data_IF_953871118586
#
_entry.id   IF_953871118586
#
_cell.length_a   1.000
_cell.length_b   1.000
_cell.length_c   1.000
_cell.angle_alpha   90.00
_cell.angle_beta   90.00
_cell.angle_gamma   90.00
#
_symmetry.space_group_name_H-M   'P 1'
#
loop_
_entity.id
_entity.type
_entity.pdbx_description
1 polymer ?
#
# COMPACT_ATOMS: atom_id res chain seq x y z
N UNK A 1 -4.96 34.29 37.99
CA UNK A 1 -3.64 34.61 37.74
C UNK A 1 -2.77 33.35 38.08
N UNK A 2 -2.82 32.43 37.00
CA UNK A 2 -2.32 31.14 37.98
C UNK A 2 -1.34 30.68 36.47
N UNK A 3 0.33 30.46 36.05
CA UNK A 3 0.65 30.10 35.27
C UNK A 3 0.60 28.90 35.01
N UNK A 4 0.30 28.24 33.31
CA UNK A 4 0.28 27.62 33.11
C UNK A 4 1.74 26.76 32.57
N UNK A 5 2.73 26.38 33.38
CA UNK A 5 4.23 26.03 33.05
C UNK A 5 3.89 25.02 31.94
N UNK A 6 4.16 24.99 30.72
CA UNK A 6 4.33 23.82 29.81
C UNK A 6 5.61 23.60 29.54
N UNK A 7 6.11 22.67 30.24
CA UNK A 7 7.92 22.07 29.74
C UNK A 7 7.89 21.86 28.54
N UNK A 8 8.74 22.01 27.48
CA UNK A 8 8.86 21.35 26.21
C UNK A 8 9.35 19.72 26.28
N UNK A 9 8.79 18.86 25.48
CA UNK A 9 8.83 17.60 25.57
C UNK A 9 10.48 17.56 25.24
N UNK A 10 10.70 16.27 25.79
CA UNK A 10 12.50 16.43 25.53
C UNK A 10 12.26 15.56 24.17
N UNK A 11 13.24 15.88 23.54
CA UNK A 11 14.51 14.39 22.63
C UNK A 11 14.16 13.08 22.62
N UNK A 12 14.20 12.93 24.32
CA UNK A 12 14.13 11.74 24.73
C UNK A 12 12.94 11.15 25.06
N UNK A 13 11.64 11.86 25.23
CA UNK A 13 10.56 11.90 25.10
C UNK A 13 10.06 11.23 23.79
N UNK A 14 10.56 11.99 23.14
CA UNK A 14 10.13 11.68 21.33
C UNK A 14 10.69 10.29 20.93
N UNK A 15 11.38 10.01 21.36
CA UNK A 15 12.11 8.43 21.12
C UNK A 15 11.53 7.86 21.49
N UNK A 16 11.24 7.86 22.80
CA UNK A 16 10.70 6.90 23.76
C UNK A 16 8.82 6.86 23.50
N UNK A 17 8.36 7.80 22.78
CA UNK A 17 7.03 7.66 22.65
C UNK A 17 6.98 6.89 20.92
N UNK A 18 8.40 7.17 20.12
CA UNK A 18 8.31 6.02 18.48
C UNK A 18 8.92 5.07 18.85
N UNK A 19 9.96 4.73 20.06
CA UNK A 19 10.20 3.20 20.49
C UNK A 19 8.72 2.42 21.14
N UNK A 20 7.72 3.19 21.74
CA UNK A 20 6.92 2.27 21.89
C UNK A 20 6.03 2.19 20.69
N UNK A 21 5.61 2.36 19.66
CA UNK A 21 5.24 2.49 18.61
C UNK A 21 5.78 1.39 18.01
N UNK A 22 6.98 1.11 18.04
CA UNK A 22 7.91 -0.34 17.56
C UNK A 22 7.81 -1.60 18.45
N UNK A 23 7.57 -1.17 19.86
CA UNK A 23 7.54 -2.60 20.97
C UNK A 23 6.10 -3.11 20.91
N UNK A 24 5.11 -3.31 19.70
CA UNK A 24 4.05 -4.23 20.16
C UNK A 24 4.54 -5.33 19.32
N UNK A 25 5.93 -5.51 18.76
CA UNK A 25 6.38 -7.12 18.55
C UNK A 25 7.03 -7.17 19.78
N UNK A 26 6.70 -7.71 20.79
CA UNK A 26 7.52 -8.15 22.27
C UNK A 26 6.35 -9.15 22.48
N UNK A 27 7.52 -10.21 21.85
CA UNK A 27 7.35 -11.50 23.11
C UNK A 27 5.90 -12.34 23.37
N UNK A 28 5.42 -12.73 22.28
CA UNK A 28 4.98 -14.39 22.36
C UNK A 28 6.11 -15.01 22.14
N UNK A 29 6.70 -16.03 23.41
CA UNK A 29 7.61 -16.74 23.08
C UNK A 29 7.38 -17.76 21.72
N UNK A 30 8.22 -17.09 20.74
CA UNK A 30 7.81 -18.28 18.97
C UNK A 30 9.06 -19.30 19.87
N UNK A 31 8.68 -20.48 19.98
CA UNK A 31 9.13 -21.50 20.19
C UNK A 31 9.62 -21.38 18.61
N UNK A 32 10.71 -21.34 18.45
CA UNK A 32 11.47 -22.25 17.18
C UNK A 32 11.05 -23.53 16.88
N UNK A 33 10.10 -23.55 16.47
CA UNK A 33 10.21 -25.52 16.15
C UNK A 33 10.81 -25.19 14.56
N UNK A 34 11.92 -25.48 14.90
CA UNK A 34 13.23 -26.12 14.03
C UNK A 34 12.10 -26.13 12.54
N UNK A 35 12.85 -25.16 11.60
CA UNK A 35 12.46 -24.97 10.27
C UNK A 35 13.20 -26.48 9.66
N UNK A 36 13.11 -27.64 10.31
CA UNK A 36 13.81 -29.02 9.67
C UNK A 36 12.80 -29.86 9.31
N UNK A 37 11.42 -29.72 9.10
CA UNK A 37 10.29 -30.50 9.09
C UNK A 37 9.77 -30.10 7.49
N UNK A 38 9.91 -29.40 7.33
CA UNK A 38 9.49 -29.68 5.48
C UNK A 38 10.16 -30.50 4.82
N UNK A 39 9.39 -31.62 4.20
CA UNK A 39 10.33 -32.07 3.11
C UNK A 39 11.26 -31.30 2.18
N UNK A 40 12.20 -31.83 1.53
CA UNK A 40 13.21 -31.14 0.72
C UNK A 40 11.82 -30.21 -0.09
N UNK A 41 10.86 -30.82 -1.24
CA UNK A 41 10.01 -31.01 -1.76
C UNK A 41 9.44 -29.43 -1.44
N UNK A 42 9.19 -29.15 -0.42
CA UNK A 42 8.04 -27.97 0.11
C UNK A 42 9.22 -26.85 0.23
N UNK A 43 10.47 -26.81 -0.12
CA UNK A 43 11.47 -26.04 0.09
C UNK A 43 10.99 -24.77 -0.71
N UNK A 44 11.47 -23.64 -0.52
CA UNK A 44 11.47 -22.49 -1.55
C UNK A 44 12.91 -21.94 -1.43
N UNK A 45 13.89 -21.71 -2.05
CA UNK A 45 14.84 -20.65 -2.05
C UNK A 45 14.73 -19.77 -2.68
N UNK A 46 14.88 -18.50 -2.21
CA UNK A 46 14.66 -17.19 -1.93
C UNK A 46 16.12 -16.39 -2.08
N UNK A 47 16.11 -15.25 -3.22
CA UNK A 47 17.13 -14.06 -2.83
C UNK A 47 16.50 -12.92 -3.04
N UNK A 48 17.32 -12.42 -2.19
CA UNK A 48 16.65 -10.52 -1.68
C UNK A 48 17.39 -9.47 -2.65
N UNK A 49 16.93 -8.75 -3.22
CA UNK A 49 17.91 -7.92 -3.91
C UNK A 49 17.32 -6.06 -3.45
N UNK A 50 17.99 -5.72 -2.70
CA UNK A 50 17.64 -4.85 -2.01
C UNK A 50 17.39 -4.62 -0.16
N UNK A 51 18.12 -4.39 0.41
CA UNK A 51 18.81 -4.96 1.42
C UNK A 51 17.90 -4.02 2.97
N UNK A 52 17.69 -2.72 1.79
CA UNK A 52 17.29 -1.44 3.13
C UNK A 52 15.71 -1.76 3.63
N UNK A 53 15.25 -0.73 3.78
CA UNK A 53 14.15 -0.65 5.08
C UNK A 53 12.91 -1.41 4.21
N UNK A 54 12.78 -1.50 3.43
CA UNK A 54 11.91 -1.73 2.47
C UNK A 54 12.45 -3.76 2.49
N UNK A 55 13.21 -3.81 2.11
CA UNK A 55 13.67 -5.29 1.83
C UNK A 55 14.12 -5.59 3.10
N UNK A 56 14.01 -5.24 4.49
CA UNK A 56 14.37 -5.95 5.69
C UNK A 56 12.78 -6.16 6.46
N UNK A 57 11.44 -5.20 5.44
CA UNK A 57 10.46 -5.22 6.26
C UNK A 57 9.35 -6.88 5.35
N UNK A 58 10.00 -6.79 4.10
CA UNK A 58 9.81 -8.38 3.46
C UNK A 58 10.60 -9.58 4.00
N UNK A 59 11.88 -9.27 4.69
CA UNK A 59 12.63 -10.28 5.05
C UNK A 59 11.95 -10.94 6.24
N UNK A 60 11.38 -9.68 7.15
CA UNK A 60 11.16 -10.15 8.22
C UNK A 60 9.79 -10.98 7.86
N UNK A 61 8.86 -10.49 7.00
CA UNK A 61 7.16 -11.34 6.81
C UNK A 61 7.46 -12.04 5.82
N UNK A 62 8.97 -12.84 5.23
CA UNK A 62 8.96 -14.13 5.04
C UNK A 62 9.16 -14.69 5.96
N UNK A 63 10.33 -14.58 6.73
CA UNK A 63 10.51 -15.59 8.03
C UNK A 63 9.63 -16.98 8.07
N UNK A 64 8.55 -15.92 8.76
CA UNK A 64 7.58 -17.02 9.80
C UNK A 64 7.00 -17.58 8.19
N UNK A 65 7.15 -17.61 7.14
CA UNK A 65 6.52 -19.02 6.01
C UNK A 65 7.55 -20.38 5.99
N UNK A 66 6.43 -21.04 6.05
CA UNK A 66 7.42 -22.52 6.39
C UNK A 66 7.75 -22.38 4.91
N UNK A 67 9.34 -23.01 4.82
CA UNK A 67 9.60 -23.68 3.92
C UNK A 67 9.97 -22.52 2.88
N UNK A 68 10.28 -20.90 3.10
CA UNK A 68 10.79 -20.03 2.55
C UNK A 68 12.47 -20.30 3.00
N UNK A 69 13.47 -19.74 1.92
CA UNK A 69 15.04 -20.02 2.49
C UNK A 69 15.26 -18.94 1.54
N UNK A 70 16.25 -18.06 2.51
CA UNK A 70 17.14 -16.87 1.48
C UNK A 70 18.82 -18.19 1.30
N UNK A 71 18.87 -17.82 0.14
CA UNK A 71 20.30 -18.55 0.30
C UNK A 71 20.86 -17.51 -0.27
N UNK A 72 20.71 -16.03 -0.80
CA UNK A 72 21.40 -14.93 -1.18
C UNK A 72 20.77 -13.65 -1.12
N UNK A 73 21.72 -12.69 -0.70
CA UNK A 73 21.35 -11.02 -0.62
C UNK A 73 22.22 -10.66 -1.22
N UNK A 74 21.46 -9.16 -1.75
CA UNK A 74 22.74 -8.08 -2.46
C UNK A 74 21.91 -6.88 -2.51
N UNK A 75 22.79 -5.68 -1.89
CA UNK A 75 22.98 -4.50 -2.05
C UNK A 75 24.17 -3.83 -2.53
N UNK A 76 24.42 -2.90 -3.10
CA UNK A 76 25.11 -2.07 -3.24
C UNK A 76 25.98 -1.11 -1.36
N UNK A 77 25.01 -1.29 -1.21
CA UNK A 77 25.93 -0.85 0.27
C UNK A 77 25.81 -1.54 1.54
N UNK A 78 27.45 -2.12 1.53
CA UNK A 78 27.49 -2.90 3.13
C UNK A 78 27.18 -2.95 3.75
N UNK A 79 26.70 -1.71 4.85
CA UNK A 79 26.28 -1.44 6.27
C UNK A 79 24.87 -2.33 5.71
N UNK A 80 23.62 -2.21 4.85
CA UNK A 80 22.69 -2.86 4.95
C UNK A 80 22.61 -4.27 4.63
N UNK A 81 23.94 -4.96 3.27
CA UNK A 81 24.23 -6.16 3.55
C UNK A 81 24.40 -6.67 4.94
N UNK A 82 25.15 -6.62 5.69
CA UNK A 82 25.91 -6.60 6.71
C UNK A 82 24.53 -7.07 7.68
N UNK A 83 23.53 -5.83 7.74
CA UNK A 83 22.53 -6.23 8.34
C UNK A 83 21.39 -7.31 8.28
N UNK A 84 21.35 -7.51 7.10
CA UNK A 84 20.50 -8.04 6.91
C UNK A 84 21.12 -9.64 6.75
N UNK A 85 22.11 -9.80 6.27
CA UNK A 85 23.07 -11.13 6.50
C UNK A 85 22.81 -11.58 8.65
N UNK A 86 23.34 -10.90 9.20
CA UNK A 86 23.15 -11.02 10.57
C UNK A 86 21.43 -11.07 11.01
N UNK A 87 20.26 -10.22 10.30
CA UNK A 87 19.06 -10.95 10.90
C UNK A 87 18.71 -12.60 10.36
N UNK A 88 18.82 -12.53 9.05
CA UNK A 88 19.42 -14.45 8.52
C UNK A 88 19.23 -15.05 9.33
N UNK A 89 21.01 -14.74 9.69
CA UNK A 89 21.92 -15.79 10.49
C UNK A 89 20.94 -15.99 11.73
N UNK A 90 20.85 -15.23 12.15
CA UNK A 90 19.79 -15.04 13.58
C UNK A 90 18.40 -16.28 13.66
N UNK A 91 18.20 -16.49 12.22
CA UNK A 91 16.84 -17.41 12.09
C UNK A 91 17.09 -18.24 11.38
N UNK A 92 18.73 -18.96 11.25
CA UNK A 92 18.85 -19.67 10.47
C UNK A 92 18.95 -20.09 8.83
N UNK A 93 19.52 -18.68 8.72
CA UNK A 93 19.66 -18.84 7.47
C UNK A 93 20.95 -18.65 7.04
N UNK A 94 21.43 -19.31 5.68
CA UNK A 94 22.69 -19.33 5.60
C UNK A 94 22.62 -18.35 4.03
N UNK A 95 22.04 -17.08 3.95
CA UNK A 95 22.47 -16.05 3.02
C UNK A 95 23.84 -15.95 2.69
N UNK A 96 24.23 -16.29 1.03
CA UNK A 96 25.60 -15.59 0.63
C UNK A 96 25.25 -13.94 0.27
N UNK A 97 25.94 -13.24 0.83
CA UNK A 97 25.65 -12.04 0.49
C UNK A 97 26.49 -11.28 -1.16
N UNK A 98 25.92 -10.40 -1.33
CA UNK A 98 26.82 -9.81 -3.03
C UNK A 98 26.46 -8.84 -3.17
N UNK A 99 27.08 -7.89 -4.13
CA UNK A 99 27.27 -6.21 -4.26
C UNK A 99 26.40 -6.16 -5.32
N UNK A 100 26.68 -7.16 -6.42
CA UNK A 100 26.12 -7.21 -7.86
C UNK A 100 25.31 -8.10 -7.84
N UNK A 101 23.98 -8.00 -8.26
CA UNK A 101 22.75 -8.83 -8.79
C UNK A 101 22.98 -10.22 -9.73
N UNK A 102 23.79 -9.74 -10.69
CA UNK A 102 23.81 -10.40 -12.10
C UNK A 102 24.44 -11.39 -11.27
N UNK A 103 26.28 -10.92 -10.55
CA UNK A 103 26.92 -12.41 -9.66
C UNK A 103 25.95 -13.06 -8.84
N UNK A 104 25.41 -12.60 -8.39
CA UNK A 104 24.48 -13.46 -7.38
C UNK A 104 23.74 -14.05 -8.47
N UNK A 105 22.96 -14.02 -9.26
CA UNK A 105 22.08 -14.80 -10.18
C UNK A 105 22.82 -16.03 -11.34
N UNK A 106 23.70 -15.47 -11.27
CA UNK A 106 25.06 -16.30 -11.99
C UNK A 106 25.58 -17.32 -11.10
N UNK A 107 26.10 -17.33 -9.49
CA UNK A 107 26.71 -18.04 -8.77
C UNK A 107 26.12 -18.65 -8.31
N UNK A 108 24.56 -18.41 -7.98
CA UNK A 108 23.96 -19.30 -7.06
C UNK A 108 22.74 -19.84 -7.43
N UNK A 109 23.25 -21.72 -8.48
CA UNK A 109 21.85 -21.55 -9.31
C UNK A 109 20.85 -22.50 -8.67
N UNK A 110 20.59 -22.65 -7.27
CA UNK A 110 19.64 -23.39 -6.35
C UNK A 110 18.78 -22.24 -6.11
N UNK A 111 18.82 -20.75 -6.45
CA UNK A 111 17.62 -20.08 -6.30
C UNK A 111 16.14 -20.19 -7.29
N UNK A 112 14.69 -20.21 -6.48
CA UNK A 112 13.84 -20.41 -7.39
C UNK A 112 12.98 -19.15 -7.34
N UNK A 113 13.43 -18.17 -6.07
CA UNK A 113 12.35 -16.65 -6.88
C UNK A 113 13.65 -15.53 -6.11
N UNK A 114 12.95 -14.16 -6.67
CA UNK A 114 13.77 -13.52 -6.28
C UNK A 114 12.78 -12.77 -5.66
N UNK A 115 13.16 -11.75 -4.61
CA UNK A 115 12.48 -10.36 -3.74
C UNK A 115 12.99 -9.38 -4.19
N UNK A 116 12.58 -8.72 -5.01
CA UNK A 116 13.40 -6.66 -5.33
C UNK A 116 12.70 -5.79 -4.43
N UNK A 117 13.35 -5.01 -3.50
CA UNK A 117 13.07 -4.01 -3.05
C UNK A 117 14.22 -2.92 -3.00
N UNK A 118 14.55 -2.53 -4.97
CA UNK A 118 14.86 -1.90 -4.72
C UNK A 118 14.41 0.25 -4.95
N UNK A 119 15.05 1.03 -4.91
CA UNK A 119 14.20 1.87 -5.98
C UNK A 119 13.69 1.35 -7.09
N UNK A 120 12.59 2.40 -7.55
CA UNK A 120 11.63 2.33 -8.53
C UNK A 120 12.03 2.08 -9.81
N UNK A 121 13.29 2.87 -9.99
CA UNK A 121 14.22 2.98 -11.63
C UNK A 121 14.90 1.96 -12.07
N UNK A 122 14.95 1.03 -10.54
CA UNK A 122 15.88 0.26 -10.93
C UNK A 122 15.20 -1.02 -10.86
N UNK A 123 13.71 -1.72 -10.64
CA UNK A 123 12.83 -2.05 -10.65
C UNK A 123 12.58 -3.10 -11.63
N UNK A 124 12.21 -2.17 -12.99
CA UNK A 124 12.95 -2.92 -14.48
C UNK A 124 13.85 -3.71 -14.72
N UNK A 125 15.00 -3.12 -14.57
CA UNK A 125 16.46 -4.16 -15.14
C UNK A 125 16.54 -4.95 -14.01
N UNK A 126 15.78 -4.91 -12.64
CA UNK A 126 16.41 -6.17 -11.72
C UNK A 126 15.02 -7.66 -11.97
N UNK A 127 13.98 -7.00 -12.46
CA UNK A 127 13.02 -7.84 -12.70
C UNK A 127 12.90 -8.54 -13.55
N UNK A 128 13.64 -8.07 -15.17
CA UNK A 128 13.80 -8.84 -16.17
C UNK A 128 15.60 -9.18 -16.36
N UNK A 129 16.48 -8.96 -15.66
CA UNK A 129 17.30 -9.86 -15.33
C UNK A 129 17.08 -11.20 -14.61
N UNK A 130 15.87 -11.27 -13.46
CA UNK A 130 15.60 -12.12 -12.90
C UNK A 130 15.03 -13.43 -13.31
N UNK A 131 13.69 -12.55 -13.97
CA UNK A 131 12.77 -13.39 -14.73
C UNK A 131 13.71 -14.42 -15.91
N UNK A 132 14.65 -13.61 -16.60
CA UNK A 132 15.36 -14.03 -17.85
C UNK A 132 16.79 -15.54 -17.18
N UNK A 133 17.23 -15.38 -16.07
CA UNK A 133 17.66 -16.14 -15.50
C UNK A 133 16.75 -17.25 -14.86
N UNK A 134 15.72 -17.14 -15.22
CA UNK A 134 14.36 -18.19 -14.94
C UNK A 134 14.08 -18.68 -13.16
N UNK A 135 14.40 -17.08 -12.97
CA UNK A 135 13.63 -17.13 -11.36
C UNK A 135 11.93 -16.09 -11.42
N UNK A 136 11.36 -17.29 -10.40
CA UNK A 136 9.95 -16.21 -10.02
C UNK A 136 10.31 -15.16 -9.73
N UNK A 137 9.54 -13.64 -9.49
CA UNK A 137 9.64 -12.55 -9.13
C UNK A 137 8.89 -12.14 -8.26
N UNK A 138 8.92 -11.12 -6.80
CA UNK A 138 7.78 -10.59 -6.54
C UNK A 138 9.22 -9.46 -6.55
N UNK A 139 8.61 -8.50 -6.96
CA UNK A 139 8.99 -7.03 -6.78
C UNK A 139 8.05 -5.95 -6.65
N UNK A 140 8.66 -5.45 -5.44
CA UNK A 140 7.46 -4.39 -4.76
C UNK A 140 7.23 -2.93 -5.69
N UNK A 141 6.10 -2.72 -5.47
CA UNK A 141 5.59 -1.60 -5.67
C UNK A 141 6.30 0.05 -5.90
N UNK A 142 6.07 0.87 -6.76
CA UNK A 142 5.71 0.92 -7.93
C UNK A 142 6.70 -0.36 -8.95
N UNK A 143 5.94 -0.80 -9.93
CA UNK A 143 6.64 -1.51 -11.09
C UNK A 143 8.01 -0.60 -11.31
N UNK A 144 7.58 0.16 -11.86
CA UNK A 144 8.75 1.46 -12.45
C UNK A 144 8.45 2.48 -12.36
N UNK A 145 9.98 3.77 -12.27
CA UNK A 145 9.53 5.13 -12.58
C UNK A 145 8.66 5.52 -13.75
N UNK A 146 8.78 4.44 -15.29
CA UNK A 146 8.19 4.44 -16.36
C UNK A 146 7.16 3.46 -17.07
N UNK A 147 6.35 4.28 -17.41
CA UNK A 147 5.07 3.07 -18.59
C UNK A 147 6.30 1.99 -19.43
N UNK A 148 7.19 2.46 -19.62
CA UNK A 148 7.84 1.48 -20.78
C UNK A 148 8.28 0.08 -20.29
N UNK A 149 9.32 0.86 -18.58
CA UNK A 149 9.90 -0.34 -17.49
C UNK A 149 8.77 -1.11 -17.43
N UNK A 150 7.64 -0.55 -16.78
CA UNK A 150 6.66 -1.86 -16.27
C UNK A 150 6.15 -2.36 -17.47
N UNK A 151 5.99 -1.86 -18.51
CA UNK A 151 5.57 -2.71 -19.50
C UNK A 151 6.39 -3.69 -19.82
N UNK A 152 7.89 -3.23 -19.92
CA UNK A 152 9.05 -4.70 -20.35
C UNK A 152 8.86 -5.50 -19.68
N UNK A 153 8.68 -5.35 -17.69
CA UNK A 153 8.59 -6.90 -16.65
C UNK A 153 7.38 -7.21 -17.07
N UNK A 154 6.35 -7.30 -17.41
CA UNK A 154 4.97 -7.84 -18.24
C UNK A 154 5.83 -8.87 -19.55
N UNK A 155 5.68 -8.17 -20.30
CA UNK A 155 6.71 -8.88 -21.94
C UNK A 155 7.51 -10.17 -20.97
N UNK A 156 8.44 -10.33 -20.68
CA UNK A 156 9.56 -10.52 -20.24
C UNK A 156 8.92 -11.59 -19.08
N UNK A 157 8.13 -11.55 -18.37
CA UNK A 157 7.57 -12.22 -17.78
C UNK A 157 6.75 -13.02 -18.41
N UNK A 158 6.14 -13.22 -19.45
CA UNK A 158 4.98 -14.01 -20.38
C UNK A 158 6.25 -14.56 -21.52
N UNK A 159 7.27 -14.06 -21.86
CA UNK A 159 8.17 -14.75 -22.87
C UNK A 159 8.77 -15.69 -21.91
N UNK A 160 9.55 -15.39 -20.85
CA UNK A 160 10.31 -16.28 -20.00
C UNK A 160 9.05 -17.56 -19.00
N UNK A 161 7.79 -17.41 -19.29
CA UNK A 161 7.03 -18.32 -18.27
C UNK A 161 6.94 -18.30 -16.76
N UNK A 162 7.37 -17.52 -16.50
CA UNK A 162 7.81 -16.94 -15.02
C UNK A 162 7.02 -16.12 -14.03
N UNK A 163 6.74 -16.48 -13.11
CA UNK A 163 5.43 -15.84 -12.01
C UNK A 163 6.23 -13.90 -11.89
N UNK A 164 5.15 -13.41 -12.29
CA UNK A 164 5.89 -11.35 -11.36
C UNK A 164 4.44 -11.38 -10.85
N UNK A 165 4.46 -11.40 -9.14
CA UNK A 165 4.22 -10.51 -8.24
C UNK A 165 4.64 -9.09 -7.98
N UNK A 166 3.75 -8.22 -7.86
CA UNK A 166 3.83 -6.64 -7.42
C UNK A 166 3.37 -6.61 -6.20
N UNK A 167 4.42 -6.03 -5.39
CA UNK A 167 4.16 -5.55 -3.87
C UNK A 167 3.00 -4.34 -3.37
N UNK A 168 1.79 -5.22 -3.98
CA UNK A 168 0.59 -4.41 -3.82
C UNK A 168 -0.18 -5.22 -3.01
N UNK A 169 0.51 -5.23 -1.79
CA UNK A 169 0.04 -6.09 0.00
C UNK A 169 -1.33 -6.04 0.12
N UNK A 170 -2.35 -4.91 -0.27
CA UNK A 170 -3.67 -4.94 0.35
C UNK A 170 -4.54 -5.88 -0.22
N UNK A 171 -4.30 -6.18 -1.55
CA UNK A 171 -5.14 -7.39 -2.26
C UNK A 171 -5.22 -8.35 -1.64
N UNK A 172 -4.19 -8.93 -1.10
CA UNK A 172 -4.01 -9.73 0.05
C UNK A 172 -4.38 -9.98 1.60
N UNK A 173 -4.47 -8.93 1.79
CA UNK A 173 -5.35 -8.10 3.12
C UNK A 173 -6.35 -8.53 3.63
N UNK A 174 -7.11 -9.58 4.43
CA UNK A 174 -8.20 -10.55 4.78
C UNK A 174 -9.27 -9.03 4.57
N UNK A 175 -8.85 -8.22 5.13
CA UNK A 175 -10.02 -6.84 6.00
C UNK A 175 -10.53 -6.86 4.36
N UNK A 176 -9.34 -6.14 3.33
CA UNK A 176 -9.23 -5.87 1.87
C UNK A 176 -10.15 -6.58 1.00
N UNK A 177 -9.84 -8.21 0.99
CA UNK A 177 -10.65 -8.73 0.15
C UNK A 177 -12.13 -9.23 0.98
N UNK A 178 -12.26 -9.26 1.63
CA UNK A 178 -13.66 -9.15 2.78
C UNK A 178 -15.01 -7.89 1.94
N UNK A 179 -14.46 -6.86 1.83
CA UNK A 179 -14.58 -5.16 1.68
C UNK A 179 -14.98 -5.52 0.43
N UNK A 180 -13.73 -5.65 -0.56
CA UNK A 180 -14.22 -6.26 -1.96
C UNK A 180 -15.34 -6.97 -2.62
N UNK A 181 -15.31 -8.13 -2.14
CA UNK A 181 -15.66 -9.27 -2.28
C UNK A 181 -17.28 -9.99 -1.79
N UNK A 182 -17.37 -9.43 -0.08
CA UNK A 182 -18.35 -9.66 0.38
C UNK A 182 -19.52 -7.71 0.22
N UNK A 183 -18.58 -6.92 0.70
CA UNK A 183 -19.53 -5.66 1.04
C UNK A 183 -19.56 -5.04 -0.41
N UNK A 184 -18.89 -4.73 -1.16
CA UNK A 184 -18.79 -4.20 -2.68
C UNK A 184 -19.87 -4.56 -3.39
N UNK A 185 -18.90 -6.13 -3.70
CA UNK A 185 -19.48 -6.86 -5.01
C UNK A 185 -20.47 -8.00 -5.06
N UNK A 186 -20.10 -8.59 -3.75
CA UNK A 186 -21.34 -10.00 -3.13
C UNK A 186 -22.32 -9.24 -2.65
N UNK A 187 -22.81 -9.03 -1.58
CA UNK A 187 -23.88 -8.42 -1.22
C UNK A 187 -24.25 -6.72 -1.21
N UNK A 188 -23.30 -5.88 -2.07
CA UNK A 188 -23.44 -4.70 -2.51
C UNK A 188 -24.16 -3.86 -1.35
N UNK A 189 -23.49 -3.66 -0.08
CA UNK A 189 -23.95 -3.40 0.69
C UNK A 189 -24.23 -1.76 0.44
N UNK A 190 -23.39 -1.04 -0.05
CA UNK A 190 -23.00 0.47 -0.46
C UNK A 190 -24.26 0.54 -1.53
N UNK A 191 -24.79 -0.19 -2.36
CA UNK A 191 -25.96 0.20 -3.44
C UNK A 191 -24.66 0.30 -4.22
N UNK A 192 -25.39 1.10 -4.85
CA UNK A 192 -24.27 1.80 -5.90
C UNK A 192 -23.50 2.85 -5.84
N UNK A 193 -22.20 2.47 -5.97
CA UNK A 193 -20.86 3.81 -5.77
C UNK A 193 -20.78 4.62 -6.20
N UNK A 194 -20.84 5.54 -6.12
CA UNK A 194 -20.71 7.11 -6.71
C UNK A 194 -19.72 7.86 -7.03
N UNK A 195 -19.26 7.67 -6.19
CA UNK A 195 -17.65 8.34 -5.54
C UNK A 195 -16.80 7.65 -4.78
N UNK A 196 -15.51 8.19 -4.99
CA UNK A 196 -14.75 7.72 -4.05
C UNK A 196 -13.90 9.05 -3.93
N UNK A 197 -12.94 8.69 -2.30
CA UNK A 197 -12.06 9.57 -2.08
C UNK A 197 -10.75 8.75 -1.06
N UNK A 198 -9.83 9.43 -1.64
CA UNK A 198 -8.85 8.90 -0.42
C UNK A 198 -7.45 9.75 -0.50
N UNK A 199 -6.77 9.49 0.58
CA UNK A 199 -5.52 10.30 0.96
C UNK A 199 -4.48 9.39 1.61
N UNK A 200 -3.35 10.43 1.92
CA UNK A 200 -2.21 10.08 2.20
C UNK A 200 -1.44 11.18 3.05
N UNK A 201 -1.81 11.49 3.94
CA UNK A 201 -1.23 12.60 4.90
C UNK A 201 0.17 12.06 5.71
N UNK A 202 1.39 13.04 5.54
CA UNK A 202 2.62 12.69 6.45
C UNK A 202 2.94 14.28 7.20
N UNK A 203 3.51 13.88 8.37
CA UNK A 203 4.03 15.33 8.85
C UNK A 203 5.16 15.18 8.29
N UNK A 204 5.47 16.83 8.20
CA UNK A 204 7.00 16.69 8.12
C UNK A 204 8.09 15.90 8.43
N UNK A 205 8.60 16.01 7.46
CA UNK A 205 9.99 15.02 7.75
C UNK A 205 11.05 15.56 7.43
N UNK A 206 12.44 15.76 7.99
CA UNK A 206 13.98 15.68 7.96
C UNK A 206 14.35 14.00 6.53
N UNK A 207 15.28 14.45 5.54
CA UNK A 207 15.82 13.92 4.99
C UNK A 207 16.51 12.72 5.79
N UNK A 208 16.73 11.58 5.07
CA UNK A 208 16.87 10.14 6.06
C UNK A 208 18.92 10.80 5.94
N UNK A 209 19.26 10.43 7.04
CA UNK A 209 21.25 10.16 7.28
C UNK A 209 21.40 9.13 7.06
N UNK A 210 22.59 9.11 7.33
CA UNK A 210 23.48 7.81 7.32
C UNK A 210 24.51 8.24 8.41
N UNK A 211 25.15 6.71 9.03
CA UNK A 211 26.35 6.85 9.79
C UNK A 211 27.77 7.22 8.64
N UNK A 212 28.45 8.36 9.27
CA UNK A 212 29.28 8.72 8.24
C UNK A 212 30.66 7.88 8.15
N UNK A 213 30.89 6.90 8.77
CA UNK A 213 31.51 5.62 8.66
C UNK A 213 31.40 4.67 7.80
N UNK A 214 30.26 4.50 7.47
CA UNK A 214 29.50 3.43 6.89
C UNK A 214 29.23 4.11 5.05
N UNK A 215 29.55 5.58 5.16
CA UNK A 215 29.11 6.11 3.81
C UNK A 215 30.26 4.84 2.47
N UNK A 216 29.05 4.93 1.37
CA UNK A 216 29.78 4.89 0.08
C UNK A 216 30.71 5.84 -0.30
N UNK A 217 31.70 5.75 -1.03
CA UNK A 217 32.43 6.38 -1.94
C UNK A 217 31.87 6.92 -3.07
N UNK A 218 31.56 8.07 -3.50
CA UNK A 218 31.01 8.73 -4.57
C UNK A 218 31.54 8.32 -6.20
N UNK A 219 32.35 7.68 -6.06
CA UNK A 219 33.03 7.34 -7.45
C UNK A 219 32.24 5.21 -6.99
N UNK A 220 32.09 4.91 -6.01
CA UNK A 220 31.08 3.75 -6.06
C UNK A 220 29.54 3.85 -6.73
N UNK A 221 29.01 4.85 -5.90
CA UNK A 221 28.23 5.42 -6.04
C UNK A 221 27.40 5.97 -7.10
N UNK A 222 28.09 6.67 -8.48
CA UNK A 222 28.28 6.90 -9.53
C UNK A 222 28.12 5.44 -10.67
N UNK A 223 28.96 4.40 -10.43
CA UNK A 223 28.77 2.81 -11.39
C UNK A 223 27.01 2.88 -10.79
N UNK A 224 26.37 3.11 -9.99
CA UNK A 224 25.04 2.52 -9.61
C UNK A 224 23.71 4.02 -9.75
N UNK A 225 24.38 4.65 -10.11
CA UNK A 225 23.48 6.19 -11.08
C UNK A 225 23.25 7.13 -10.17
N UNK A 226 24.21 6.70 -8.91
CA UNK A 226 23.57 7.91 -7.48
C UNK A 226 24.99 8.89 -7.89
N UNK A 227 24.94 10.36 -7.57
CA UNK A 227 25.67 11.56 -7.32
C UNK A 227 25.79 11.15 -6.06
N UNK A 228 25.54 11.15 -4.90
CA UNK A 228 26.14 11.13 -3.62
C UNK A 228 25.32 10.49 -3.05
N UNK A 229 25.82 10.43 -1.53
CA UNK A 229 24.96 9.71 -0.38
C UNK A 229 23.41 10.28 -0.30
N UNK A 230 23.63 11.53 -0.01
CA UNK A 230 22.10 12.32 -0.05
C UNK A 230 21.38 11.44 -1.05
N UNK A 231 21.65 11.49 -2.10
CA UNK A 231 20.60 10.87 -3.28
C UNK A 231 20.04 9.68 -3.05
N UNK A 232 21.65 8.69 -2.79
CA UNK A 232 21.02 7.40 -2.90
C UNK A 232 20.24 6.98 -1.36
N UNK A 233 19.81 7.97 -0.33
CA UNK A 233 19.32 7.74 0.72
C UNK A 233 17.81 8.10 0.66
N UNK A 234 17.38 9.46 -0.19
CA UNK A 234 16.14 10.17 -0.34
C UNK A 234 16.41 10.00 -1.96
N UNK A 235 16.56 8.62 -2.54
CA UNK A 235 16.22 8.70 -3.77
C UNK A 235 14.45 8.80 -4.43
N UNK A 236 13.51 8.76 -3.49
CA UNK A 236 12.23 9.12 -3.33
C UNK A 236 11.82 10.85 -3.39
N UNK A 237 12.72 11.65 -3.54
CA UNK A 237 12.68 12.89 -4.16
C UNK A 237 12.92 13.66 -5.63
N UNK A 238 14.22 12.25 -6.05
CA UNK A 238 14.54 12.72 -7.19
C UNK A 238 14.13 11.88 -8.31
N UNK A 239 13.70 12.89 -9.40
CA UNK A 239 12.69 12.58 -10.74
C UNK A 239 12.99 11.31 -11.75
N UNK A 240 14.45 11.11 -11.67
CA UNK A 240 15.29 10.13 -12.01
C UNK A 240 15.45 8.99 -11.31
N UNK A 241 15.08 8.85 -9.69
CA UNK A 241 15.03 7.33 -9.23
C UNK A 241 13.90 7.05 -9.05
N UNK A 242 12.55 7.74 -9.32
CA UNK A 242 11.35 7.72 -8.57
C UNK A 242 10.36 8.15 -9.22
N UNK A 243 8.90 7.45 -9.07
CA UNK A 243 7.97 8.14 -9.52
C UNK A 243 7.22 9.20 -8.81
N UNK A 244 8.20 9.36 -7.48
CA UNK A 244 6.74 10.89 -6.63
C UNK A 244 6.42 10.10 -5.33
N UNK A 245 5.88 11.42 -4.97
CA UNK A 245 5.20 11.06 -3.97
C UNK A 245 3.09 9.78 -4.28
N UNK A 246 3.01 10.76 -5.42
CA UNK A 246 2.11 9.54 -6.17
C UNK A 246 2.32 8.06 -6.29
N UNK A 247 3.69 7.78 -6.80
CA UNK A 247 3.98 6.35 -6.71
C UNK A 247 4.33 6.18 -5.44
N UNK A 248 4.91 6.45 -4.51
CA UNK A 248 5.43 6.32 -3.26
C UNK A 248 4.21 5.51 -2.27
N UNK A 249 3.01 6.63 -2.28
CA UNK A 249 1.95 6.51 -1.35
C UNK A 249 0.69 6.35 -2.11
N UNK A 250 0.43 7.05 -3.17
CA UNK A 250 -1.25 6.82 -3.67
C UNK A 250 -0.68 5.51 -4.64
N UNK A 251 -0.09 5.34 -5.05
CA UNK A 251 0.08 3.69 -5.93
C UNK A 251 -0.94 3.14 -4.74
N UNK A 252 -0.68 2.83 -3.68
CA UNK A 252 -1.79 1.98 -2.48
C UNK A 252 -3.28 1.99 -3.18
N UNK A 253 -3.44 3.35 -2.58
CA UNK A 253 -4.89 3.50 -3.02
C UNK A 253 -5.36 3.65 -3.81
N UNK A 254 -5.14 4.27 -5.26
CA UNK A 254 -5.34 4.00 -6.58
C UNK A 254 -5.27 2.47 -7.14
N UNK A 255 -4.54 1.52 -6.53
CA UNK A 255 -4.27 -0.18 -6.96
C UNK A 255 -5.83 -0.19 -6.21
N UNK A 256 -6.20 0.11 -4.87
CA UNK A 256 -7.78 -0.01 -4.19
C UNK A 256 -8.96 0.22 -4.91
N UNK A 257 -8.69 1.51 -5.83
CA UNK A 257 -10.03 2.19 -6.79
C UNK A 257 -10.06 1.24 -8.33
N UNK A 258 -9.09 0.70 -8.81
CA UNK A 258 -9.02 0.08 -9.97
C UNK A 258 -9.23 -1.54 -9.76
N UNK A 259 -8.71 -2.50 -8.75
CA UNK A 259 -8.88 -3.55 -8.03
C UNK A 259 -10.70 -3.94 -7.24
N UNK A 260 -11.29 -2.63 -6.74
CA UNK A 260 -12.56 -2.64 -6.17
C UNK A 260 -13.49 -2.20 -6.91
N UNK A 261 -13.43 -1.97 -7.98
CA UNK A 261 -14.08 -1.18 -9.22
C UNK A 261 -13.90 -2.34 -10.29
N UNK A 262 -13.04 -3.05 -10.03
CA UNK A 262 -12.60 -3.83 -11.43
C UNK A 262 -12.66 -3.24 -12.95
N UNK A 263 -12.32 -1.91 -12.93
CA UNK A 263 -12.43 -0.86 -13.74
C UNK A 263 -10.95 -0.25 -13.91
N UNK A 264 -10.76 0.54 -15.02
CA UNK A 264 -9.41 1.37 -15.23
C UNK A 264 -10.27 2.88 -15.21
N UNK A 265 -9.46 4.19 -15.15
CA UNK A 265 -10.04 5.40 -15.26
C UNK A 265 -10.05 5.70 -16.54
N UNK A 266 -11.42 6.39 -17.22
CA UNK A 266 -11.12 6.76 -18.63
C UNK A 266 -10.69 8.28 -18.38
N UNK A 267 -10.15 8.98 -17.71
CA UNK A 267 -9.61 10.62 -17.56
C UNK A 267 -8.74 10.93 -16.43
N UNK A 268 -8.08 11.43 -16.21
CA UNK A 268 -6.94 11.88 -15.05
C UNK A 268 -7.12 13.16 -14.84
N UNK A 269 -7.08 14.34 -14.19
CA UNK A 269 -6.96 15.67 -14.15
C UNK A 269 -6.10 16.42 -12.69
N UNK A 270 -5.15 16.26 -12.36
CA UNK A 270 -4.42 16.69 -11.61
C UNK A 270 -3.33 18.24 -11.38
N UNK A 271 -3.36 18.36 -9.98
CA UNK A 271 -2.62 19.46 -9.89
C UNK A 271 -1.29 19.28 -8.69
N UNK A 272 -0.26 19.82 -8.44
CA UNK A 272 0.58 19.26 -7.61
C UNK A 272 1.35 20.30 -7.36
N UNK A 273 2.73 20.81 -6.79
CA UNK A 273 3.39 21.50 -6.11
C UNK A 273 4.77 20.76 -5.72
N UNK A 274 5.73 21.67 -5.43
CA UNK A 274 7.02 21.40 -4.88
C UNK A 274 7.23 23.21 -3.46
N UNK A 275 5.87 23.05 -2.57
CA UNK A 275 5.66 24.31 -2.31
C UNK A 275 6.22 24.79 -0.90
N UNK A 276 7.20 23.35 0.08
CA UNK A 276 7.53 23.44 1.62
C UNK A 276 8.69 22.94 1.12
N UNK A 277 9.57 21.94 0.62
CA UNK A 277 10.73 21.13 -0.06
C UNK A 277 11.02 22.23 -0.21
N UNK A 278 12.80 22.43 0.01
CA UNK A 278 13.19 23.37 -1.33
C UNK A 278 14.63 22.32 -1.87
N UNK A 279 14.09 20.55 -0.98
CA UNK A 279 15.81 20.09 -1.87
C UNK A 279 15.00 18.90 -2.29
N UNK A 280 13.94 18.77 -2.56
CA UNK A 280 13.08 17.75 -3.48
C UNK A 280 12.65 18.44 -4.93
N UNK A 281 13.13 17.42 -5.72
CA UNK A 281 12.27 17.86 -6.92
C UNK A 281 10.74 17.27 -7.45
N UNK A 282 10.84 16.38 -6.51
CA UNK A 282 9.30 16.07 -6.65
C UNK A 282 8.08 16.87 -5.30
N UNK A 283 6.77 16.77 -6.26
CA UNK A 283 5.96 17.08 -5.30
C UNK A 283 6.00 16.88 -3.64
N UNK A 284 5.42 17.96 -3.04
CA UNK A 284 5.11 17.65 -1.69
C UNK A 284 3.79 17.62 -1.50
N UNK A 285 2.96 17.96 -1.95
CA UNK A 285 1.20 17.87 -1.98
C UNK A 285 1.02 17.67 -3.62
N UNK A 286 0.24 17.12 -3.83
CA UNK A 286 -0.56 17.10 -5.05
C UNK A 286 -2.07 16.46 -5.16
N UNK A 287 -2.87 16.54 -5.87
CA UNK A 287 -4.19 16.23 -5.54
C UNK A 287 -4.91 15.39 -6.95
N UNK A 288 -5.16 14.53 -7.88
CA UNK A 288 -5.55 13.98 -8.90
C UNK A 288 -7.41 13.61 -8.54
N UNK A 289 -7.96 13.52 -9.78
CA UNK A 289 -9.70 13.40 -10.19
C UNK A 289 -9.75 12.37 -11.26
N UNK A 290 -10.09 11.64 -10.86
CA UNK A 290 -10.65 10.39 -12.01
C UNK A 290 -12.01 10.07 -12.53
N UNK A 291 -12.42 9.54 -13.28
CA UNK A 291 -13.79 9.32 -13.86
C UNK A 291 -13.27 7.73 -14.58
N UNK A 292 -13.98 6.40 -13.33
CA UNK A 292 -13.77 5.35 -14.09
C UNK A 292 -15.81 4.63 -14.69
N UNK A 293 -15.29 4.56 -15.53
CA UNK A 293 -16.24 3.69 -16.20
C UNK A 293 -16.52 2.59 -15.70
N UNK A 294 -18.01 2.40 -15.16
CA UNK A 294 -17.93 1.16 -14.38
C UNK A 294 -19.30 0.02 -14.88
N UNK A 295 -20.01 -0.88 -14.93
CA UNK A 295 -21.10 -1.53 -15.12
C UNK A 295 -22.24 -0.79 -14.19
N UNK A 296 -22.02 -0.22 -13.50
CA UNK A 296 -23.29 0.82 -12.80
C UNK A 296 -23.42 1.98 -13.11
N UNK A 297 -22.71 2.43 -13.94
CA UNK A 297 -22.21 4.05 -14.56
C UNK A 297 -20.78 4.83 -13.79
N UNK A 298 -20.57 5.98 -13.72
CA UNK A 298 -19.46 6.51 -13.56
C UNK A 298 -19.17 6.30 -12.60
N UNK A 299 -18.20 6.04 -11.88
CA UNK A 299 -17.65 6.56 -10.52
C UNK A 299 -16.18 7.91 -10.69
N UNK A 300 -16.87 9.11 -9.98
CA UNK A 300 -15.61 9.99 -9.94
C UNK A 300 -15.28 9.50 -8.72
N UNK A 301 -13.65 9.58 -8.73
CA UNK A 301 -12.88 9.29 -7.87
C UNK A 301 -11.47 10.25 -7.45
N UNK A 302 -11.37 11.13 -6.24
CA UNK A 302 -10.43 11.58 -6.32
C UNK A 302 -9.41 11.18 -4.76
N UNK A 303 -7.92 11.71 -5.48
CA UNK A 303 -6.81 11.06 -4.38
C UNK A 303 -6.12 12.51 -3.99
N UNK A 304 -5.81 12.39 -2.70
CA UNK A 304 -4.73 13.60 -2.05
C UNK A 304 -3.77 12.75 -1.39
N UNK A 305 -2.26 13.47 -1.71
CA UNK A 305 -1.05 13.43 -1.16
C UNK A 305 -0.83 14.48 -0.52
N UNK A 306 -0.62 14.60 0.78
CA UNK A 306 0.33 16.03 1.74
C UNK A 306 1.70 15.48 2.20
N UNK A 307 3.07 15.60 2.46
CA UNK A 307 4.26 15.10 2.94
C UNK A 307 4.60 16.26 3.85
N UNK A 308 3.26 17.33 3.79
CA UNK A 308 3.95 18.45 4.80
C UNK A 308 2.69 18.29 6.44
N UNK A 309 1.39 18.14 6.20
CA UNK A 309 0.86 17.80 7.65
C UNK A 309 0.18 16.25 7.76
N UNK A 310 0.20 15.62 9.10
CA UNK A 310 -0.55 14.75 9.70
C UNK A 310 -2.37 14.84 9.63
N UNK A 311 -2.57 15.40 9.59
CA UNK A 311 -3.99 15.72 9.42
C UNK A 311 -4.67 15.55 8.72
N UNK A 312 -6.01 15.40 9.13
CA UNK A 312 -7.23 14.39 8.19
C UNK A 312 -6.76 12.79 8.26
N UNK A 313 -6.55 12.25 9.27
CA UNK A 313 -6.09 10.52 9.86
C UNK A 313 -5.54 9.91 8.79
N UNK A 314 -4.07 10.28 8.48
CA UNK A 314 -3.40 9.48 8.04
C UNK A 314 -3.82 8.74 6.82
N UNK A 315 -4.06 7.42 6.37
CA UNK A 315 -4.31 7.33 4.41
C UNK A 315 -5.70 6.21 4.92
N UNK A 316 -6.61 6.48 3.98
CA UNK A 316 -7.34 5.23 3.79
C UNK A 316 -7.81 5.56 2.49
N UNK A 317 -8.77 4.79 2.07
CA UNK A 317 -9.97 5.37 0.87
C UNK A 317 -11.52 5.01 1.24
N UNK A 318 -12.52 5.38 0.99
CA UNK A 318 -13.82 6.06 1.13
C UNK A 318 -13.92 6.17 0.02
N UNK A 319 -14.90 4.43 -0.21
CA UNK A 319 -16.26 4.11 -1.24
C UNK A 319 -17.84 4.84 -0.59
N UNK A 320 -18.30 5.87 -1.29
CA UNK A 320 -19.47 6.22 -1.22
C UNK A 320 -20.29 5.78 -2.03
N UNK A 321 -21.48 4.94 -2.04
CA UNK A 321 -22.95 4.49 -2.84
C UNK A 321 -23.66 5.15 -2.25
N UNK A 322 -25.21 4.77 -2.64
CA UNK A 322 -26.13 5.58 -2.55
C UNK A 322 -27.30 4.27 -1.07
N UNK A 323 -26.47 3.39 -0.87
CA UNK A 323 -27.11 3.10 0.33
C UNK A 323 -26.04 2.92 1.57
N UNK A 324 -25.25 2.64 1.02
CA UNK A 324 -23.51 3.01 2.39
C UNK A 324 -22.25 3.47 1.98
N UNK A 325 -21.73 3.96 2.77
CA UNK A 325 -20.10 4.36 2.75
C UNK A 325 -18.78 3.40 3.04
N UNK A 326 -18.12 3.12 3.07
CA UNK A 326 -16.90 2.31 3.52
C UNK A 326 -15.55 2.93 3.37
N UNK A 327 -15.25 3.64 4.71
CA UNK A 327 -14.05 3.99 5.14
C UNK A 327 -13.17 2.38 4.96
N UNK A 328 -11.78 2.55 4.66
CA UNK A 328 -11.42 1.77 4.77
C UNK A 328 -9.60 1.97 5.11
N UNK A 329 -8.84 1.61 5.70
CA UNK A 329 -7.52 1.46 6.04
C UNK A 329 -7.11 0.37 6.50
N UNK A 330 -5.65 0.10 6.05
CA UNK A 330 -4.97 -1.15 6.82
C UNK A 330 -4.70 -0.84 8.40
N UNK A 331 -4.86 0.50 8.98
CA UNK A 331 -5.17 0.73 10.28
C UNK A 331 -6.55 0.60 10.86
N UNK A 332 -7.10 -0.30 11.61
CA UNK A 332 -7.91 -1.13 11.91
C UNK A 332 -9.31 0.52 12.53
N UNK A 333 -8.50 0.94 13.35
CA UNK A 333 -8.86 2.49 13.67
C UNK A 333 -9.85 3.65 12.69
N UNK A 334 -9.18 3.16 11.24
CA UNK A 334 -10.00 4.25 10.43
C UNK A 334 -10.68 3.19 9.34
N UNK A 335 -10.98 1.99 9.78
CA UNK A 335 -11.84 1.36 8.92
C UNK A 335 -13.17 1.35 9.67
N UNK A 336 -14.40 2.09 8.51
CA UNK A 336 -15.51 2.11 9.38
C UNK A 336 -16.25 1.96 8.21
N UNK A 337 -17.90 1.23 8.41
CA UNK A 337 -18.57 1.21 7.13
C UNK A 337 -19.86 1.66 7.85
N UNK A 338 -20.75 2.53 7.12
CA UNK A 338 -21.67 3.42 7.28
C UNK A 338 -22.84 3.04 6.34
N UNK A 339 -23.96 2.78 7.28
CA UNK A 339 -25.37 2.58 6.53
C UNK A 339 -26.17 3.74 6.09
N UNK A 340 -26.56 4.26 4.85
CA UNK A 340 -27.43 5.76 4.64
C UNK A 340 -28.95 5.15 5.29
N UNK A 341 -29.20 5.84 5.24
CA UNK A 341 -30.87 5.93 6.76
C UNK A 341 -32.11 5.42 5.59
N UNK A 342 -31.75 5.30 4.41
CA UNK A 342 -32.51 4.80 3.53
C UNK A 342 -32.70 3.45 2.73
N UNK A 343 -31.44 2.78 3.22
CA UNK A 343 -30.93 1.64 2.98
C UNK A 343 -31.57 0.58 3.77
N UNK A 344 -31.93 -1.05 3.37
CA UNK A 344 -32.50 -1.34 4.48
C UNK A 344 -31.67 -1.95 5.69
N UNK A 345 -32.13 -2.95 6.87
CA UNK A 345 -31.54 -2.96 7.44
C UNK A 345 -30.96 -3.93 7.33
N UNK A 346 -29.43 -3.96 8.46
CA UNK A 346 -28.26 -4.36 8.02
C UNK A 346 -28.41 -5.97 9.10
N UNK A 347 -29.43 -6.47 10.08
CA UNK A 347 -29.57 -7.36 10.34
C UNK A 347 -29.00 -9.02 10.10
N UNK A 348 -29.49 -8.68 8.63
CA UNK A 348 -29.52 -10.54 7.81
C UNK A 348 -27.93 -10.32 7.79
N UNK A 349 -26.72 -9.27 7.48
CA UNK A 349 -25.74 -9.24 7.11
C UNK A 349 -24.88 -9.44 8.19
N UNK A 350 -25.30 -8.72 9.67
CA UNK A 350 -24.65 -9.11 10.77
C UNK A 350 -25.13 -10.97 11.14
N UNK A 351 -26.08 -11.18 10.63
CA UNK A 351 -26.30 -12.69 11.25
C UNK A 351 -25.59 -13.36 10.36
N UNK A 352 -25.07 -12.88 9.15
CA UNK A 352 -23.79 -13.83 8.15
C UNK A 352 -22.81 -13.37 8.26
N UNK A 353 -22.54 -12.57 9.46
CA UNK A 353 -21.29 -12.46 9.82
C UNK A 353 -19.90 -11.69 8.91
N UNK A 354 -21.18 -10.49 7.66
CA UNK A 354 -20.57 -9.97 6.64
C UNK A 354 -20.08 -8.40 7.43
N UNK A 355 -20.98 -7.90 8.27
CA UNK A 355 -20.57 -6.83 9.22
C UNK A 355 -20.74 -7.17 10.52
N UNK A 356 -19.83 -6.09 11.28
CA UNK A 356 -20.31 -6.21 12.77
C UNK A 356 -21.21 -5.77 13.51
N UNK A 357 -21.84 -6.29 14.61
CA UNK A 357 -22.96 -5.23 15.61
C UNK A 357 -22.53 -3.71 15.25
N UNK A 358 -23.73 -3.02 15.58
CA UNK A 358 -23.52 -1.60 15.35
C UNK A 358 -22.49 -1.29 16.64
N UNK A 359 -21.13 -0.25 16.39
CA UNK A 359 -20.77 0.00 17.45
C UNK A 359 -21.83 1.05 19.08
N UNK A 360 -21.87 0.47 19.95
CA UNK A 360 -22.16 0.83 20.62
C UNK A 360 -20.91 2.02 21.80
N UNK A 361 -21.52 3.05 21.85
CA UNK A 361 -20.24 3.80 22.05
C UNK A 361 -20.07 5.21 21.28
N UNK A 362 -19.18 6.02 21.62
CA UNK A 362 -18.48 7.50 20.78
C UNK A 362 -18.68 6.93 19.71
N UNK A 363 -20.02 7.58 18.55
CA UNK A 363 -20.06 7.66 17.20
C UNK A 363 -21.36 6.99 16.91
N UNK A 364 -22.20 6.43 17.99
CA UNK A 364 -23.23 6.11 17.55
C UNK A 364 -23.81 7.68 17.84
N UNK A 365 -25.07 7.85 17.01
CA UNK A 365 -25.50 9.43 17.17
C UNK A 365 -26.39 9.42 17.76
N UNK A 366 -26.10 10.19 19.32
CA UNK A 366 -27.30 10.19 20.14
C UNK A 366 -28.67 10.72 19.26
N UNK A 367 -29.85 9.88 20.03
CA UNK A 367 -30.67 10.07 18.67
C UNK A 367 -31.21 11.58 19.18
N UNK A 368 -30.37 12.64 18.97
CA UNK A 368 -31.00 13.88 19.09
C UNK A 368 -31.75 13.56 18.15
N UNK A 369 -33.57 13.94 19.08
CA UNK A 369 -34.92 14.48 18.30
C UNK A 369 -34.05 15.52 18.09
N UNK A 370 -33.86 16.48 17.04
CA UNK A 370 -33.56 18.34 17.24
C UNK A 370 -34.53 18.73 17.58
N UNK A 371 -35.86 18.73 16.88
CA UNK A 371 -37.19 19.33 17.06
C UNK A 371 -37.47 19.05 18.65
N UNK A 372 -36.96 18.28 19.38
CA UNK A 372 -37.50 18.78 21.29
C UNK A 372 -36.85 19.36 22.14
N UNK A 373 -35.67 19.81 21.38
CA UNK A 373 -34.89 20.88 22.00
C UNK A 373 -35.30 22.68 21.97
N UNK A 374 -36.25 22.71 20.41
CA UNK A 374 -36.30 24.36 19.64
C UNK A 374 -37.80 24.44 19.90
N UNK A 375 -38.83 23.35 20.15
CA UNK A 375 -40.52 24.00 20.33
C UNK A 375 -40.80 23.93 19.13
N UNK A 376 -40.70 23.69 17.73
CA UNK A 376 -41.11 23.93 17.05
C UNK A 376 -42.36 22.61 16.29
N UNK A 377 -43.42 22.80 16.70
CA UNK A 377 -44.72 22.28 16.29
C UNK A 377 -44.71 21.20 15.35
N UNK A 378 -44.47 19.46 15.18
CA UNK A 378 -44.72 19.03 14.70
C UNK A 378 -46.00 19.56 13.25
N UNK A 379 -45.59 19.93 12.02
CA UNK A 379 -46.49 19.81 11.18
C UNK A 379 -46.89 18.67 10.52
N UNK A 380 -48.03 18.52 10.85
CA UNK A 380 -49.04 16.52 10.45
C UNK A 380 -49.23 16.80 8.94
N UNK A 381 -48.48 15.92 8.31
CA UNK A 381 -48.77 15.73 6.82
C UNK A 381 -48.26 14.29 6.56
N UNK A 382 -48.79 13.51 5.90
CA UNK A 382 -48.49 12.14 5.31
C UNK A 382 -47.26 12.13 4.74
N UNK A 383 -46.43 12.26 4.74
CA UNK A 383 -44.98 12.13 3.67
C UNK A 383 -44.40 10.58 4.32
N UNK A 384 -44.00 9.92 3.28
CA UNK A 384 -43.01 8.57 3.49
C UNK A 384 -41.80 9.03 3.09
N UNK A 385 -41.72 10.32 2.92
CA UNK A 385 -39.89 10.90 2.97
C UNK A 385 -40.35 11.52 4.02
N UNK A 386 -40.17 11.01 5.25
CA UNK A 386 -40.07 12.07 6.56
C UNK A 386 -38.45 12.61 6.65
N UNK A 387 -38.25 13.45 6.41
CA UNK A 387 -37.69 15.00 7.18
C UNK A 387 -35.91 14.48 7.03
N UNK A 388 -35.50 14.14 5.86
CA UNK A 388 -34.00 13.90 6.30
C UNK A 388 -34.01 15.54 5.66
N UNK A 389 -33.84 16.99 6.56
CA UNK A 389 -33.71 18.17 6.22
C UNK A 389 -31.90 18.44 5.31
N UNK A 390 -32.39 18.63 4.14
CA UNK A 390 -31.16 18.47 2.69
C UNK A 390 -30.31 19.61 2.78
N UNK A 391 -30.34 20.47 3.97
CA UNK A 391 -29.17 21.26 4.68
C UNK A 391 -28.41 20.80 5.75
N UNK A 392 -28.63 19.70 5.90
CA UNK A 392 -27.52 18.86 7.22
C UNK A 392 -27.66 17.54 6.89
N UNK A 393 -26.00 17.24 7.03
CA UNK A 393 -25.73 15.96 6.86
C UNK A 393 -26.19 14.74 7.89
N UNK A 394 -26.76 14.02 7.54
CA UNK A 394 -27.50 12.58 8.31
C UNK A 394 -26.38 12.16 9.24
N UNK A 395 -26.66 11.99 10.51
CA UNK A 395 -25.75 11.50 11.37
C UNK A 395 -25.82 9.52 11.07
N UNK A 396 -24.55 9.13 10.17
CA UNK A 396 -24.59 7.87 9.70
C UNK A 396 -24.60 6.84 10.96
N UNK A 397 -25.01 5.40 11.33
CA UNK A 397 -24.65 4.38 12.17
C UNK A 397 -23.41 3.95 11.46
N UNK A 398 -22.63 3.58 12.11
CA UNK A 398 -21.33 3.27 12.23
C UNK A 398 -21.10 1.60 12.74
N UNK A 399 -20.24 1.11 11.52
CA UNK A 399 -20.57 -0.32 11.57
C UNK A 399 -18.84 -0.62 11.50
N UNK A 400 -18.56 -2.13 12.11
CA UNK A 400 -17.08 -2.54 11.96
C UNK A 400 -16.81 -3.78 11.25
N UNK A 401 -15.89 -4.30 10.41
CA UNK A 401 -16.08 -5.42 9.61
C UNK A 401 -14.93 -6.32 10.65
N UNK A 402 -15.75 -7.49 10.47
CA UNK A 402 -15.42 -8.48 11.38
C UNK A 402 -14.40 -9.73 10.91
N UNK A 403 -13.36 -8.40 10.06
CA UNK A 403 -12.38 -9.18 9.84
C UNK A 403 -10.65 -8.32 9.97
N UNK A 404 -10.12 -9.54 10.77
CA UNK A 404 -8.60 -8.77 11.60
C UNK A 404 -7.17 -9.65 10.22
N UNK A 405 -6.31 -8.51 10.62
CA UNK A 405 -5.63 -9.24 10.27
C UNK A 405 -4.00 -9.56 11.35
N UNK A 406 -4.12 -10.41 12.20
CA UNK A 406 -2.96 -11.22 12.67
C UNK A 406 -1.68 -11.38 12.67
N UNK A 407 -0.88 -11.28 11.43
CA UNK A 407 0.40 -10.96 10.90
C UNK A 407 0.66 -9.83 10.73
N UNK A 408 2.02 -9.75 9.98
CA UNK A 408 2.50 -8.53 10.07
C UNK A 408 1.96 -8.13 7.93
N UNK A 409 1.75 -6.82 7.95
CA UNK A 409 1.06 -6.60 6.41
C UNK A 409 1.47 -7.41 4.93
N UNK A 410 2.51 -7.16 5.16
CA UNK A 410 2.96 -8.05 3.98
C UNK A 410 2.76 -9.36 3.64
N UNK A 411 2.79 -10.19 4.85
CA UNK A 411 3.39 -11.58 4.63
C UNK A 411 2.15 -12.51 4.09
N UNK A 412 0.91 -12.21 4.43
CA UNK A 412 -0.16 -12.75 3.09
C UNK A 412 0.11 -12.58 1.61
N UNK A 413 0.34 -11.22 1.61
CA UNK A 413 0.80 -11.39 -0.27
C UNK A 413 2.04 -12.33 -0.38
N UNK A 414 3.25 -11.91 0.67
CA UNK A 414 4.17 -12.75 0.50
C UNK A 414 3.92 -14.60 0.31
N UNK A 415 2.75 -14.96 1.20
CA UNK A 415 2.43 -16.04 1.06
C UNK A 415 1.90 -16.35 -0.04
N UNK A 416 1.23 -15.79 -0.11
CA UNK A 416 0.50 -16.44 -1.78
C UNK A 416 1.39 -15.97 -2.95
N UNK A 417 2.68 -15.69 -3.02
CA UNK A 417 3.78 -15.05 -3.81
C UNK A 417 4.31 -17.25 -3.69
N UNK A 418 4.67 -17.39 -2.73
CA UNK A 418 5.10 -18.73 -2.18
C UNK A 418 3.90 -19.87 -2.46
N UNK A 419 3.02 -19.94 -2.22
CA UNK A 419 1.86 -20.65 -2.58
C UNK A 419 1.67 -20.56 -4.35
N UNK A 420 1.74 -19.37 -4.40
CA UNK A 420 1.61 -19.47 -6.27
C UNK A 420 3.18 -20.31 -6.85
N UNK A 421 4.02 -20.32 -6.39
CA UNK A 421 5.53 -20.48 -7.04
C UNK A 421 5.10 -22.36 -6.92
N UNK A 422 4.88 -22.62 -5.25
CA UNK A 422 4.95 -24.44 -5.03
C UNK A 422 3.73 -24.74 -5.57
N UNK A 423 2.22 -24.53 -5.79
CA UNK A 423 1.10 -24.85 -6.03
C UNK A 423 0.05 -24.66 -6.90
N UNK A 424 0.85 -23.31 -7.66
CA UNK A 424 0.40 -23.14 -8.62
C UNK A 424 -0.67 -22.04 -8.34
N UNK A 425 -1.07 -21.76 -7.23
CA UNK A 425 -2.15 -20.62 -7.35
C UNK A 425 -2.35 -19.37 -7.48
N UNK A 426 -3.01 -18.86 -7.78
CA UNK A 426 -3.23 -17.51 -8.29
C UNK A 426 -2.94 -15.98 -7.93
N UNK A 427 -1.82 -15.76 -8.21
CA UNK A 427 -1.03 -14.57 -7.96
C UNK A 427 -2.30 -13.59 -7.29
N UNK A 428 -2.24 -12.90 -6.44
CA UNK A 428 -3.03 -11.39 -5.75
C UNK A 428 -2.88 -10.42 -6.90
N UNK A 429 -1.56 -10.30 -6.85
CA UNK A 429 -1.18 -9.40 -8.04
C UNK A 429 -0.65 -9.32 -8.88
N UNK A 430 -0.79 -10.11 -10.32
CA UNK A 430 0.03 -10.17 -11.27
C UNK A 430 0.56 -9.14 -12.30
N UNK A 431 1.36 -9.23 -12.48
CA UNK A 431 2.24 -7.67 -13.26
C UNK A 431 1.18 -7.09 -14.18
N UNK A 432 0.35 -7.75 -15.34
CA UNK A 432 -0.61 -7.24 -15.93
C UNK A 432 -1.50 -6.35 -14.95
N UNK A 433 -2.28 -6.87 -13.55
CA UNK A 433 -3.23 -6.28 -13.01
C UNK A 433 -2.42 -4.91 -12.29
N UNK A 434 -0.79 -5.05 -12.23
CA UNK A 434 -0.52 -4.18 -11.55
C UNK A 434 0.07 -2.92 -12.70
N UNK A 435 0.22 -3.45 -13.93
CA UNK A 435 0.52 -2.67 -14.92
C UNK A 435 -0.74 -1.30 -15.02
N UNK A 436 -1.27 -1.61 -15.16
CA UNK A 436 -2.98 -0.40 -15.05
C UNK A 436 -2.57 0.40 -13.99
N UNK A 437 -2.20 -0.31 -12.78
CA UNK A 437 -2.13 1.00 -11.55
C UNK A 437 -1.01 1.88 -12.05
N UNK A 438 0.46 1.18 -12.39
CA UNK A 438 1.39 1.74 -12.85
C UNK A 438 1.02 2.77 -14.00
N UNK A 439 0.40 2.56 -14.78
CA UNK A 439 0.36 3.77 -15.85
C UNK A 439 -0.77 4.64 -15.15
N UNK A 440 -1.92 4.49 -14.62
CA UNK A 440 -2.44 5.51 -13.71
C UNK A 440 -2.41 6.18 -12.70
N UNK A 441 -0.83 5.44 -12.36
CA UNK A 441 0.00 6.65 -10.82
C UNK A 441 0.74 7.18 -12.04
N UNK A 442 1.31 7.10 -13.08
CA UNK A 442 2.63 7.71 -13.45
C UNK A 442 1.86 8.92 -14.36
N UNK A 443 1.06 8.52 -14.90
CA UNK A 443 0.04 9.64 -15.91
C UNK A 443 -0.47 10.51 -14.95
N UNK A 444 -0.66 10.46 -13.21
CA UNK A 444 -0.94 11.98 -12.54
C UNK A 444 -0.01 13.04 -12.75
N UNK A 445 1.42 12.37 -12.82
CA UNK A 445 2.75 13.18 -13.39
C UNK A 445 2.62 14.10 -14.51
N UNK A 446 2.13 13.63 -15.34
CA UNK A 446 1.98 13.67 -16.87
C UNK A 446 1.01 14.77 -16.84
N UNK A 447 -0.17 14.63 -16.02
CA UNK A 447 -1.14 15.95 -16.27
C UNK A 447 -0.66 16.96 -15.16
N UNK A 448 0.02 16.46 -14.39
CA UNK A 448 0.54 18.34 -13.47
C UNK A 448 1.39 18.65 -14.20
N UNK A 449 2.16 17.88 -15.20
CA UNK A 449 3.19 18.93 -15.25
C UNK A 449 2.17 19.75 -16.79
N UNK A 450 1.70 18.91 -17.75
CA UNK A 450 0.70 19.38 -18.79
C UNK A 450 -0.30 20.32 -18.24
N UNK A 451 -0.64 20.56 -17.07
CA UNK A 451 -2.30 21.14 -16.50
C UNK A 451 -3.21 21.03 -17.23
N UNK A 452 -3.70 20.17 -17.65
CA UNK A 452 -4.52 19.33 -19.01
C UNK A 452 -5.45 17.71 -18.29
N UNK A 453 -6.70 17.89 -18.57
CA UNK A 453 -6.80 16.43 -18.40
C UNK A 453 -6.68 15.45 -19.69
N UNK A 454 -5.90 14.51 -18.70
CA UNK A 454 -5.66 13.11 -19.91
C UNK A 454 -6.64 12.35 -20.07
N UNK A 455 -7.02 11.77 -21.17
CA UNK A 455 -8.02 10.71 -21.50
C UNK A 455 -7.01 9.49 -21.60
N UNK A 456 -7.43 8.63 -21.15
CA UNK A 456 -7.13 6.95 -21.53
C UNK A 456 -7.72 6.30 -22.56
N UNK A 457 -6.68 5.38 -23.07
CA UNK A 457 -7.86 4.39 -23.98
C UNK A 457 -7.76 2.91 -23.36
N UNK A 458 -8.25 2.04 -23.32
CA UNK A 458 -8.15 1.00 -23.02
C UNK A 458 -6.63 0.11 -23.69
N UNK A 459 -6.37 0.63 -24.50
CA UNK A 459 -5.08 -0.12 -25.00
C UNK A 459 -3.66 0.48 -24.00
N UNK A 460 -3.85 1.91 -23.44
CA UNK A 460 -3.08 2.30 -22.55
C UNK A 460 -2.97 1.46 -21.32
N UNK A 461 -3.54 0.60 -20.78
CA UNK A 461 -3.30 -0.63 -19.74
C UNK A 461 -2.98 -1.87 -20.27
N UNK A 462 -2.82 -2.38 -21.43
CA UNK A 462 -2.03 -3.72 -21.86
C UNK A 462 -1.34 -3.55 -22.23
N UNK A 463 -0.05 -4.58 -21.64
CA UNK A 463 1.44 -4.60 -21.14
C UNK A 463 1.74 -5.34 -22.54
#
# INVERSE_FOLDING_TARGET
MSDVNSSPVSRRDFISTGAKLGAFLAAAPYVARGADGAAKADQLNVALIGCGEQGRILTNAALPIPGARFKAVCDIWPYNLTRTERLLKKFGHEARPFEDYREMLSSVGDIDAVIIATPDFLHAEHTNAALRAGKHVYCEKLMSNTVEGARSMVVTARETKKLLQLGHQRRSNPRYQHARDRILNGDRLLGRVTNISGQWHRAVSDDYGYPANQAIVEAKLGKYGYANMHEFRNWRWFKRYAGGPMSDLGAHQIDMYNWMLGSNPSSCMASGGTDYYKTHEWFDNAIAIFEFPTKDGMVRASYQVLTTTSAGGGYHEYFMGDEGALKLSENPKYTKLYREARAPEWDQWVAKGIVASPLSGEGAPAAVKPWEKVGVKKLAGPSKSAGVDVRETAALSAWDIPVTLDKAIHQPHLENFVDAVRKGTPLSCPGESAFATAVTVLKINEAIAAQKTLRFKPEDFIA
#
